data_IF_223523288238
#
_entry.id   IF_223523288238
#
_cell.length_a   1.000
_cell.length_b   1.000
_cell.length_c   1.000
_cell.angle_alpha   90.00
_cell.angle_beta   90.00
_cell.angle_gamma   90.00
#
_symmetry.space_group_name_H-M   'P 1'
#
loop_
_entity.id
_entity.type
_entity.pdbx_description
1 polymer ?
#
# COMPACT_ATOMS: atom_id res chain seq x y z
N UNK A 1 -37.57 -25.16 49.48
CA UNK A 1 -37.16 -25.97 50.15
C UNK A 1 -35.76 -26.75 50.47
N UNK A 2 -34.77 -26.70 51.62
CA UNK A 2 -34.14 -27.59 52.10
C UNK A 2 -32.62 -27.27 51.25
N UNK A 3 -31.58 -26.86 52.13
CA UNK A 3 -30.55 -26.98 53.42
C UNK A 3 -30.44 -28.63 52.88
N UNK A 4 -28.36 -28.03 53.07
CA UNK A 4 -27.88 -28.35 54.16
C UNK A 4 -26.36 -28.68 53.63
N UNK A 5 -25.20 -27.91 54.13
CA UNK A 5 -24.45 -28.25 54.85
C UNK A 5 -23.65 -29.26 54.87
N UNK A 6 -22.60 -29.13 54.98
CA UNK A 6 -21.30 -28.81 55.78
C UNK A 6 -19.98 -29.62 55.26
N UNK A 7 -18.83 -28.97 56.12
CA UNK A 7 -17.96 -29.32 56.52
C UNK A 7 -16.85 -29.78 56.33
N UNK A 8 -15.71 -28.97 56.11
CA UNK A 8 -15.07 -29.16 56.93
C UNK A 8 -13.81 -30.50 56.78
N UNK A 9 -12.53 -30.59 56.27
CA UNK A 9 -11.07 -31.36 56.94
C UNK A 9 -10.16 -30.64 56.69
N UNK A 10 -9.25 -29.36 57.40
CA UNK A 10 -8.28 -29.11 57.31
C UNK A 10 -6.82 -30.35 57.92
N UNK A 11 -6.21 -30.75 56.82
CA UNK A 11 -5.18 -31.50 57.19
C UNK A 11 -3.84 -30.41 56.96
N UNK A 12 -3.37 -30.34 57.81
CA UNK A 12 -1.92 -30.03 57.95
C UNK A 12 -0.88 -30.77 58.08
N UNK A 13 0.15 -30.63 56.72
CA UNK A 13 1.20 -31.37 56.80
C UNK A 13 2.27 -30.80 56.47
N UNK A 14 3.27 -30.51 57.71
CA UNK A 14 4.28 -29.91 57.45
C UNK A 14 5.52 -30.76 57.17
N UNK A 15 6.62 -29.75 57.15
CA UNK A 15 8.09 -30.54 56.74
C UNK A 15 8.35 -31.53 55.44
N UNK A 16 8.91 -31.05 54.57
CA UNK A 16 10.65 -31.03 54.63
C UNK A 16 11.26 -30.60 53.55
N UNK A 17 12.09 -29.52 53.38
CA UNK A 17 13.13 -29.18 52.36
C UNK A 17 13.95 -30.08 52.28
N UNK A 18 15.02 -30.51 51.07
CA UNK A 18 15.99 -30.64 50.88
C UNK A 18 16.55 -29.26 49.87
N UNK A 19 16.89 -28.64 50.55
CA UNK A 19 18.40 -27.83 49.91
C UNK A 19 18.92 -29.01 48.63
N UNK A 20 19.29 -28.44 47.43
CA UNK A 20 20.13 -28.82 46.44
C UNK A 20 19.91 -28.47 45.28
N UNK A 21 20.86 -27.72 44.64
CA UNK A 21 21.68 -27.62 43.39
C UNK A 21 20.74 -25.90 42.72
N UNK A 22 21.85 -25.04 42.71
CA UNK A 22 21.85 -24.06 41.79
C UNK A 22 22.51 -24.71 40.53
N UNK A 23 21.13 -24.84 39.67
CA UNK A 23 20.62 -24.87 38.20
C UNK A 23 21.34 -23.57 37.62
N UNK A 24 22.06 -22.89 37.18
CA UNK A 24 22.51 -21.93 36.44
C UNK A 24 21.77 -22.09 34.92
N UNK A 25 20.28 -21.36 34.76
CA UNK A 25 19.76 -21.81 33.92
C UNK A 25 20.56 -20.73 32.87
N UNK A 26 21.39 -20.95 32.00
CA UNK A 26 22.07 -20.35 30.70
C UNK A 26 21.07 -19.21 30.35
N UNK A 27 21.02 -18.09 30.52
CA UNK A 27 20.42 -16.46 30.11
C UNK A 27 20.36 -16.82 28.84
N UNK A 28 19.71 -17.15 27.92
CA UNK A 28 19.13 -17.43 26.46
C UNK A 28 19.09 -16.09 26.20
N UNK A 29 20.03 -15.19 26.26
CA UNK A 29 20.54 -13.71 25.75
C UNK A 29 19.34 -13.33 24.16
N UNK A 30 17.94 -13.32 24.95
CA UNK A 30 17.18 -12.45 23.84
C UNK A 30 17.35 -11.53 23.24
N UNK A 31 18.55 -11.44 22.16
CA UNK A 31 18.96 -10.76 21.07
C UNK A 31 17.16 -10.17 20.51
N UNK A 32 17.13 -9.23 20.42
CA UNK A 32 16.06 -8.40 19.60
C UNK A 32 16.43 -8.89 18.44
N UNK A 33 15.35 -9.83 17.77
CA UNK A 33 15.66 -9.86 16.28
C UNK A 33 15.35 -8.49 15.98
N UNK A 34 15.89 -7.89 15.44
CA UNK A 34 15.86 -6.68 14.59
C UNK A 34 14.85 -7.16 13.44
N UNK A 35 13.88 -6.82 13.86
CA UNK A 35 12.55 -7.34 12.66
C UNK A 35 13.10 -5.80 11.33
N UNK A 36 14.00 -6.30 10.47
CA UNK A 36 14.34 -6.13 9.08
C UNK A 36 12.62 -5.58 8.76
N UNK A 37 11.89 -4.81 9.22
CA UNK A 37 11.12 -4.10 8.62
C UNK A 37 11.14 -4.35 7.02
N UNK A 38 10.99 -4.47 6.20
CA UNK A 38 11.34 -4.94 4.88
C UNK A 38 9.92 -4.02 4.19
N UNK A 39 10.20 -2.60 3.98
CA UNK A 39 9.56 -1.67 3.30
C UNK A 39 9.57 -2.43 2.13
N UNK A 40 7.91 -3.49 1.96
CA UNK A 40 7.56 -3.88 1.05
C UNK A 40 7.10 -2.54 -0.02
N UNK A 41 8.15 -2.83 -1.29
CA UNK A 41 8.00 -2.02 -2.28
C UNK A 41 6.16 -1.63 -2.45
N UNK A 42 5.71 -0.54 -3.13
CA UNK A 42 4.23 -0.45 -3.19
C UNK A 42 4.32 -2.04 -4.75
N UNK A 43 2.91 -2.19 -4.26
CA UNK A 43 2.36 -3.13 -6.10
C UNK A 43 1.51 -2.47 -6.54
N UNK A 44 1.86 -2.77 -7.39
CA UNK A 44 0.41 -2.29 -8.47
C UNK A 44 -1.10 -2.84 -8.09
N UNK A 45 -1.89 -2.12 -8.80
CA UNK A 45 -3.34 -3.20 -8.17
C UNK A 45 -3.93 -4.69 -8.84
N UNK A 46 -4.13 -5.46 -7.96
CA UNK A 46 -4.00 -6.37 -8.53
C UNK A 46 -4.94 -6.61 -9.92
N UNK A 47 -4.72 -7.44 -10.50
CA UNK A 47 -5.77 -7.84 -12.20
C UNK A 47 -6.82 -7.80 -11.62
N UNK A 48 -7.17 -8.12 -11.04
CA UNK A 48 -8.65 -8.48 -11.10
C UNK A 48 -9.71 -7.61 -10.70
N UNK A 49 -9.09 -6.69 -9.27
CA UNK A 49 -9.36 -5.46 -8.42
C UNK A 49 -9.85 -4.36 -9.99
N UNK A 50 -8.47 -4.46 -10.34
CA UNK A 50 -8.18 -3.38 -11.71
C UNK A 50 -9.26 -3.63 -12.84
N UNK A 51 -9.97 -4.80 -12.99
CA UNK A 51 -10.95 -5.40 -13.75
C UNK A 51 -12.47 -4.62 -13.28
N UNK A 52 -12.26 -4.94 -12.03
CA UNK A 52 -13.51 -4.03 -11.55
C UNK A 52 -13.67 -2.64 -11.34
N UNK A 53 -12.58 -2.18 -11.06
CA UNK A 53 -12.50 -0.49 -11.11
C UNK A 53 -12.73 -0.06 -12.66
N UNK A 54 -12.20 -0.83 -13.38
CA UNK A 54 -12.52 -0.50 -14.97
C UNK A 54 -13.95 -0.62 -15.45
N UNK A 55 -14.54 -1.58 -14.87
CA UNK A 55 -15.78 -1.55 -15.07
C UNK A 55 -16.86 -0.62 -14.41
N UNK A 56 -16.29 0.06 -13.18
CA UNK A 56 -17.13 1.32 -12.65
C UNK A 56 -16.88 2.70 -13.16
N UNK A 57 -15.50 2.69 -13.82
CA UNK A 57 -15.36 3.95 -14.84
C UNK A 57 -15.92 3.72 -16.01
N UNK A 58 -16.20 2.77 -16.93
CA UNK A 58 -16.66 2.47 -18.07
C UNK A 58 -18.21 2.72 -17.58
N UNK A 59 -19.29 2.59 -16.06
CA UNK A 59 -20.24 2.96 -15.99
C UNK A 59 -20.65 4.43 -16.20
N UNK A 60 -19.22 4.76 -15.58
CA UNK A 60 -19.40 6.79 -15.10
C UNK A 60 -19.79 7.31 -17.10
N UNK A 61 -20.73 7.90 -16.62
CA UNK A 61 -21.15 8.84 -17.57
C UNK A 61 -20.36 10.16 -18.02
N UNK A 62 -19.39 11.02 -17.03
CA UNK A 62 -19.53 12.12 -17.01
C UNK A 62 -17.81 11.76 -17.01
N UNK A 63 -16.95 12.64 -17.31
CA UNK A 63 -15.40 12.45 -16.89
C UNK A 63 -15.35 13.01 -15.52
N UNK A 64 -15.54 14.01 -14.92
CA UNK A 64 -15.76 14.23 -13.48
C UNK A 64 -15.62 12.81 -12.73
N UNK A 65 -16.74 12.15 -13.07
CA UNK A 65 -17.47 11.06 -12.06
C UNK A 65 -15.70 10.30 -12.42
N UNK A 66 -15.24 9.74 -13.67
CA UNK A 66 -14.41 8.75 -13.96
C UNK A 66 -13.20 9.32 -13.14
N UNK A 67 -12.86 10.63 -13.08
CA UNK A 67 -11.76 11.55 -12.44
C UNK A 67 -12.29 11.14 -11.11
N UNK A 68 -13.37 11.55 -10.58
CA UNK A 68 -13.77 10.99 -8.88
C UNK A 68 -13.56 9.64 -8.66
N UNK A 69 -13.56 8.12 -9.57
CA UNK A 69 -13.61 6.83 -9.16
C UNK A 69 -11.99 6.40 -9.12
N UNK A 70 -11.25 7.65 -10.09
CA UNK A 70 -9.98 7.26 -10.21
C UNK A 70 -9.25 7.84 -8.67
N UNK A 71 -10.06 8.95 -8.46
CA UNK A 71 -9.50 9.73 -6.84
C UNK A 71 -9.55 8.63 -5.96
N UNK A 72 -10.71 7.95 -5.89
CA UNK A 72 -10.94 7.00 -4.91
C UNK A 72 -9.88 6.04 -4.55
N UNK A 73 -10.14 5.69 -5.72
CA UNK A 73 -9.12 4.18 -6.13
C UNK A 73 -7.58 4.41 -5.67
N UNK A 74 -6.92 6.16 -5.92
CA UNK A 74 -5.89 6.32 -5.43
C UNK A 74 -5.23 6.72 -4.27
N UNK A 75 -6.06 6.61 -3.14
CA UNK A 75 -6.27 6.75 -1.90
C UNK A 75 -5.58 5.45 -0.86
N UNK A 76 -5.63 4.23 -1.53
CA UNK A 76 -5.11 2.72 -1.37
C UNK A 76 -4.08 2.33 -2.19
N UNK A 77 -4.25 2.07 -3.42
CA UNK A 77 -3.46 1.81 -4.48
C UNK A 77 -2.92 2.09 -5.00
N UNK A 78 -2.00 1.58 -5.76
CA UNK A 78 -0.92 1.59 -6.77
C UNK A 78 -1.19 1.08 -8.51
N UNK A 79 -0.53 1.81 -9.54
CA UNK A 79 -0.85 1.11 -10.82
C UNK A 79 0.38 1.45 -11.52
N UNK A 80 0.70 0.56 -12.25
CA UNK A 80 1.76 0.29 -13.26
C UNK A 80 0.96 1.22 -14.53
N UNK A 81 2.11 1.41 -15.45
CA UNK A 81 2.46 2.22 -16.36
C UNK A 81 0.92 1.54 -17.54
N UNK A 82 0.83 0.18 -17.43
CA UNK A 82 -0.43 0.18 -18.49
C UNK A 82 -1.75 0.26 -18.13
N UNK A 83 -1.82 -0.38 -16.30
CA UNK A 83 -3.15 0.72 -15.98
C UNK A 83 -3.25 1.93 -15.89
N UNK A 84 -2.64 2.84 -16.02
CA UNK A 84 -2.56 4.03 -15.91
C UNK A 84 -2.89 4.13 -17.42
N UNK A 85 -2.24 3.72 -18.66
CA UNK A 85 -2.51 3.96 -19.91
C UNK A 85 -4.24 3.82 -20.09
N UNK A 86 -4.44 2.15 -19.51
CA UNK A 86 -6.07 1.73 -19.61
C UNK A 86 -7.02 2.57 -19.17
N UNK A 87 -6.84 3.34 -17.97
CA UNK A 87 -7.70 4.54 -17.67
C UNK A 87 -7.51 5.44 -18.33
N UNK A 88 -6.48 6.22 -18.58
CA UNK A 88 -7.01 7.24 -19.41
C UNK A 88 -7.34 7.05 -20.78
N UNK A 89 -7.39 5.83 -21.55
CA UNK A 89 -8.21 5.43 -22.61
C UNK A 89 -9.51 5.53 -22.57
N UNK A 90 -9.96 5.15 -21.19
CA UNK A 90 -11.17 5.51 -21.09
C UNK A 90 -11.98 6.91 -20.81
N UNK A 91 -11.17 7.84 -20.84
CA UNK A 91 -11.11 9.37 -20.99
C UNK A 91 -11.39 9.90 -22.41
N UNK A 92 -12.31 10.77 -23.13
CA UNK A 92 -12.02 11.16 -24.13
C UNK A 92 -11.30 12.20 -24.50
N UNK A 93 -11.35 12.97 -23.67
CA UNK A 93 -10.88 14.55 -23.71
C UNK A 93 -9.40 14.87 -23.21
N UNK A 94 -8.40 15.14 -23.80
CA UNK A 94 -7.26 15.53 -23.51
C UNK A 94 -6.98 16.39 -22.30
N UNK A 95 -7.72 17.01 -22.05
CA UNK A 95 -7.49 18.25 -20.35
C UNK A 95 -8.13 17.34 -19.81
N UNK A 96 -8.97 16.19 -19.54
CA UNK A 96 -9.58 15.32 -18.62
C UNK A 96 -8.59 14.26 -18.69
N UNK A 97 -7.84 13.71 -19.62
CA UNK A 97 -7.10 13.27 -18.91
C UNK A 97 -5.30 13.25 -18.67
N UNK A 98 -4.99 14.64 -18.65
CA UNK A 98 -4.15 15.60 -17.94
C UNK A 98 -4.08 15.55 -16.53
N UNK A 99 -6.01 15.81 -16.19
CA UNK A 99 -6.48 16.24 -14.94
C UNK A 99 -6.40 14.57 -14.30
N UNK A 100 -6.91 13.45 -15.14
CA UNK A 100 -6.69 12.00 -14.21
C UNK A 100 -5.37 11.74 -14.01
N UNK A 101 -4.37 12.18 -14.98
CA UNK A 101 -2.81 11.85 -15.17
C UNK A 101 -1.91 12.35 -13.49
N UNK A 102 -2.61 13.96 -13.33
CA UNK A 102 -2.10 14.29 -12.04
C UNK A 102 -2.54 13.76 -10.98
N UNK A 103 -3.82 13.02 -10.93
CA UNK A 103 -4.24 12.12 -9.84
C UNK A 103 -3.27 10.48 -9.57
N UNK A 104 -3.15 10.33 -10.84
CA UNK A 104 -2.61 8.79 -10.82
C UNK A 104 -0.94 8.80 -10.99
N UNK A 105 -0.57 9.86 -11.09
CA UNK A 105 1.32 10.15 -11.46
C UNK A 105 1.95 9.73 -9.80
N UNK A 106 1.36 10.46 -8.90
CA UNK A 106 1.97 10.29 -7.16
C UNK A 106 1.53 8.70 -7.09
N UNK A 107 0.95 7.86 -7.63
CA UNK A 107 0.48 6.67 -7.57
C UNK A 107 0.91 5.39 -8.41
N UNK A 108 2.15 6.26 -9.27
CA UNK A 108 2.39 5.02 -10.54
C UNK A 108 4.12 4.57 -9.83
N UNK A 109 3.88 3.26 -10.34
CA UNK A 109 4.75 2.30 -10.40
C UNK A 109 5.76 2.57 -11.63
N UNK A 110 6.91 3.16 -11.83
CA UNK A 110 7.29 3.33 -13.06
C UNK A 110 8.35 2.60 -13.01
N UNK A 111 8.75 1.11 -13.42
CA UNK A 111 9.86 0.71 -13.52
C UNK A 111 11.04 1.35 -14.64
N UNK A 112 11.71 1.32 -14.44
CA UNK A 112 12.93 2.09 -15.26
C UNK A 112 13.00 2.28 -16.81
N UNK A 113 11.79 1.74 -17.16
CA UNK A 113 12.07 1.18 -18.48
C UNK A 113 10.81 2.29 -19.32
N UNK A 114 11.80 3.16 -20.40
CA UNK A 114 11.24 3.95 -21.14
C UNK A 114 9.97 3.72 -21.78
N UNK A 115 9.73 2.29 -21.98
CA UNK A 115 8.17 1.83 -22.82
C UNK A 115 6.73 2.33 -22.04
N UNK A 116 7.43 2.22 -20.52
CA UNK A 116 6.49 2.51 -19.63
C UNK A 116 5.64 4.24 -19.92
N UNK A 117 6.60 5.10 -19.67
CA UNK A 117 6.24 6.24 -20.17
C UNK A 117 5.48 6.31 -21.40
N UNK A 118 5.98 5.88 -22.36
CA UNK A 118 5.74 5.94 -23.73
C UNK A 118 3.93 5.60 -24.25
N UNK A 119 3.24 4.16 -23.40
CA UNK A 119 2.57 3.79 -23.30
C UNK A 119 1.39 4.89 -22.81
N UNK A 120 1.61 5.66 -22.08
CA UNK A 120 0.93 6.66 -21.05
C UNK A 120 0.64 7.83 -21.91
N UNK A 121 1.84 8.10 -22.28
CA UNK A 121 2.05 9.67 -23.56
C UNK A 121 0.94 9.26 -24.85
N UNK A 122 1.26 8.07 -25.47
CA UNK A 122 0.57 7.77 -26.17
C UNK A 122 -1.21 7.86 -26.08
N UNK A 123 -1.67 8.62 -25.01
CA UNK A 123 -3.10 8.16 -24.60
C UNK A 123 -3.59 9.82 -25.20
N UNK A 124 -2.61 10.24 -24.85
CA UNK A 124 -2.90 12.15 -25.97
C UNK A 124 -2.61 12.00 -27.21
N UNK A 125 -3.85 12.90 -27.56
CA UNK A 125 -3.94 13.26 -29.15
C UNK A 125 -3.07 14.37 -29.86
N UNK A 126 -3.08 15.35 -28.50
CA UNK A 126 -1.89 16.72 -29.06
C UNK A 126 -0.82 16.52 -28.48
N UNK A 127 0.44 16.84 -29.02
CA UNK A 127 1.48 17.30 -28.84
C UNK A 127 2.13 18.08 -27.34
N UNK A 128 1.10 19.23 -27.71
CA UNK A 128 1.29 19.90 -26.69
C UNK A 128 0.64 19.27 -24.67
N UNK A 129 -0.35 18.46 -25.28
CA UNK A 129 -0.36 17.79 -24.46
C UNK A 129 0.25 16.48 -24.05
N UNK A 130 1.16 16.10 -24.92
CA UNK A 130 2.07 15.17 -24.33
C UNK A 130 3.30 15.82 -23.91
N UNK A 131 3.46 16.84 -23.88
CA UNK A 131 4.60 17.14 -23.40
C UNK A 131 4.41 17.85 -22.18
N UNK A 132 2.83 18.57 -21.75
CA UNK A 132 2.32 17.98 -20.26
C UNK A 132 2.21 17.13 -19.94
N UNK A 133 2.00 15.86 -20.38
CA UNK A 133 2.04 14.78 -19.83
C UNK A 133 3.35 14.34 -19.03
N UNK A 134 4.48 14.20 -19.90
CA UNK A 134 5.53 14.40 -19.85
C UNK A 134 5.99 15.09 -18.51
N UNK A 135 5.87 16.34 -18.54
CA UNK A 135 5.79 17.36 -17.22
C UNK A 135 5.31 16.38 -15.94
N UNK A 136 3.94 16.36 -16.10
CA UNK A 136 3.30 15.36 -15.08
C UNK A 136 4.20 14.56 -14.29
N UNK A 137 4.25 13.63 -15.29
CA UNK A 137 5.41 11.94 -15.01
C UNK A 137 6.65 12.76 -14.39
N UNK A 138 7.26 13.79 -14.86
CA UNK A 138 8.82 14.24 -14.20
C UNK A 138 8.89 14.37 -12.89
N UNK A 139 7.86 15.59 -12.78
CA UNK A 139 7.44 16.28 -11.46
C UNK A 139 7.06 15.17 -9.80
N UNK A 140 6.33 14.08 -10.47
CA UNK A 140 5.76 13.01 -9.82
C UNK A 140 7.26 11.96 -9.40
N UNK A 141 8.18 11.74 -10.18
CA UNK A 141 8.99 10.80 -9.80
C UNK A 141 9.69 11.19 -9.20
N UNK A 142 10.20 13.19 -9.25
CA UNK A 142 11.46 13.56 -8.57
C UNK A 142 10.77 13.49 -7.01
N UNK A 143 9.31 13.87 -6.88
CA UNK A 143 8.78 13.63 -5.30
C UNK A 143 8.89 11.93 -4.73
N UNK A 144 9.12 11.32 -5.46
CA UNK A 144 9.14 10.08 -4.81
C UNK A 144 10.75 9.78 -4.28
N UNK A 145 11.57 10.48 -5.11
CA UNK A 145 12.89 9.87 -4.55
C UNK A 145 13.21 10.88 -3.29
N UNK A 146 12.67 11.99 -3.46
CA UNK A 146 13.19 12.83 -1.86
C UNK A 146 12.45 12.49 -0.83
N UNK A 147 11.67 11.59 -1.00
CA UNK A 147 10.69 11.28 0.60
C UNK A 147 11.24 10.02 1.28
N UNK A 148 12.40 9.33 0.14
CA UNK A 148 12.82 8.27 0.35
C UNK A 148 14.67 8.97 1.61
N UNK A 149 14.86 10.17 1.18
CA UNK A 149 16.08 10.21 1.48
C UNK A 149 16.32 11.53 2.49
N UNK A 150 14.41 11.60 3.00
CA UNK A 150 14.57 12.48 4.62
C UNK A 150 14.23 11.26 5.78
N UNK A 151 14.17 10.00 5.43
CA UNK A 151 13.96 8.75 6.16
C UNK A 151 15.33 8.68 6.84
N UNK A 152 16.33 8.82 6.88
CA UNK A 152 17.86 8.58 7.16
C UNK A 152 17.99 9.72 8.33
N UNK A 153 17.68 10.54 8.98
CA UNK A 153 17.96 11.58 9.43
C UNK A 153 17.38 11.73 10.96
N UNK A 154 17.66 10.54 11.67
CA UNK A 154 17.74 10.35 13.13
C UNK A 154 17.86 9.59 13.69
#
# INVERSE_FOLDING_TARGET
>A
MNKKSAIALVTLFTLAMPMMASEQNPQVEHRPKKEMRYERRPRAMHRKDFKMMCEVVDDASFHEKKIGVIKVACISSYFNSKQCAKLLSKISFDDAKLKALKVLAPRLIIDTDVTDVTDIVKQFSFSSNKDKALEILRQSSYISHQSSDNSCSH
#
